data_IF_898086219881
#
_entry.id   IF_898086219881
#
_cell.length_a   1.000
_cell.length_b   1.000
_cell.length_c   1.000
_cell.angle_alpha   90.00
_cell.angle_beta   90.00
_cell.angle_gamma   90.00
#
_symmetry.space_group_name_H-M   'P 1'
#
loop_
_entity.id
_entity.type
_entity.pdbx_description
1 polymer ?
#
# COMPACT_ATOMS: atom_id res chain seq x y z
N UNK A 1 -19.68 3.62 -25.07
CA UNK A 1 -19.71 2.30 -24.71
C UNK A 1 -18.19 2.32 -23.66
N UNK A 2 -17.81 2.63 -23.05
CA UNK A 2 -16.97 2.54 -22.06
C UNK A 2 -16.21 0.89 -22.45
N UNK A 3 -14.74 0.88 -23.29
CA UNK A 3 -14.59 -0.63 -23.05
C UNK A 3 -13.78 -0.89 -21.60
N UNK A 4 -14.13 -1.89 -20.93
CA UNK A 4 -13.40 -2.12 -20.00
C UNK A 4 -11.98 -3.45 -19.63
N UNK A 5 -11.35 -2.22 -19.49
CA UNK A 5 -10.20 -2.77 -19.76
C UNK A 5 -10.06 -3.99 -18.28
N UNK A 6 -9.70 -5.30 -19.62
CA UNK A 6 -9.62 -6.27 -18.37
C UNK A 6 -8.39 -6.47 -17.39
N UNK A 7 -8.90 -6.84 -16.41
CA UNK A 7 -7.49 -6.64 -15.37
C UNK A 7 -6.48 -7.83 -15.19
N UNK A 8 -5.49 -7.46 -14.77
CA UNK A 8 -4.69 -7.67 -15.35
C UNK A 8 -4.58 -8.99 -14.69
N UNK A 9 -4.03 -10.10 -15.47
CA UNK A 9 -3.68 -11.40 -14.72
C UNK A 9 -3.48 -11.72 -13.30
N UNK A 10 -3.72 -11.49 -12.81
CA UNK A 10 -3.70 -12.58 -11.74
C UNK A 10 -2.79 -13.46 -11.48
N UNK A 11 -1.51 -13.40 -11.55
CA UNK A 11 -0.79 -14.16 -11.38
C UNK A 11 -0.81 -15.06 -10.14
N UNK A 12 -1.27 -16.03 -9.58
CA UNK A 12 -1.46 -16.84 -8.76
C UNK A 12 0.01 -17.55 -8.14
N UNK A 13 0.71 -16.44 -7.82
CA UNK A 13 2.11 -16.82 -6.85
C UNK A 13 1.49 -16.57 -5.63
N UNK A 14 1.48 -17.51 -4.66
CA UNK A 14 0.91 -16.74 -3.28
C UNK A 14 2.35 -15.85 -3.18
N UNK A 15 1.87 -14.69 -2.22
CA UNK A 15 2.85 -13.93 -2.00
C UNK A 15 3.42 -14.35 -0.78
N UNK A 16 4.61 -13.78 -0.12
CA UNK A 16 5.21 -15.46 0.96
C UNK A 16 5.87 -14.13 1.90
N UNK A 17 5.13 -12.63 1.74
CA UNK A 17 5.25 -11.45 2.89
C UNK A 17 3.90 -11.59 3.86
N UNK A 18 4.72 -11.46 4.93
CA UNK A 18 3.63 -11.65 6.42
C UNK A 18 2.57 -10.44 5.96
N UNK A 19 1.52 -11.45 5.91
CA UNK A 19 -0.03 -10.71 6.34
C UNK A 19 -0.52 -10.86 4.67
N UNK A 20 0.24 -11.46 3.64
CA UNK A 20 -0.19 -11.81 2.32
C UNK A 20 -1.39 -13.00 1.53
N UNK A 21 -1.02 -14.30 2.71
CA UNK A 21 -0.86 -15.46 2.97
C UNK A 21 -2.67 -15.17 3.58
N UNK A 22 -2.93 -14.28 4.17
CA UNK A 22 -4.35 -14.20 4.78
C UNK A 22 -5.12 -14.50 3.80
N UNK A 23 -6.27 -15.76 4.40
CA UNK A 23 -7.56 -15.63 3.72
C UNK A 23 -8.56 -14.53 3.42
N UNK A 24 -8.30 -13.02 3.14
CA UNK A 24 -8.98 -11.97 3.49
C UNK A 24 -9.17 -11.06 1.84
N UNK A 25 -8.09 -12.15 0.84
CA UNK A 25 -9.25 -11.73 -0.59
C UNK A 25 -10.45 -12.64 -0.50
N UNK A 26 -10.99 -13.79 -0.35
CA UNK A 26 -12.39 -13.88 0.26
C UNK A 26 -13.25 -12.74 0.25
N UNK A 27 -13.03 -11.49 0.55
CA UNK A 27 -14.15 -10.32 1.18
C UNK A 27 -13.77 -9.51 0.26
N UNK A 28 -14.24 -9.14 -0.97
CA UNK A 28 -14.59 -7.82 -2.08
C UNK A 28 -15.19 -6.74 -2.44
N UNK A 29 -15.19 -5.86 -2.55
CA UNK A 29 -15.92 -4.76 -2.54
C UNK A 29 -15.08 -3.64 -3.68
N UNK A 30 -15.92 -3.00 -4.23
CA UNK A 30 -16.05 -1.95 -5.37
C UNK A 30 -14.35 -1.47 -5.10
N UNK A 31 -14.33 -0.84 -3.98
CA UNK A 31 -13.19 -0.15 -3.35
C UNK A 31 -11.71 -0.82 -3.07
N UNK A 32 -12.24 -2.30 -2.40
CA UNK A 32 -11.34 -2.78 -2.68
C UNK A 32 -10.40 -3.45 -4.17
N UNK A 33 -11.21 -3.60 -5.09
CA UNK A 33 -10.61 -3.79 -6.13
C UNK A 33 -9.81 -2.49 -6.80
N UNK A 34 -10.15 -1.18 -6.93
CA UNK A 34 -9.99 -0.34 -6.81
C UNK A 34 -8.66 0.08 -6.29
N UNK A 35 -8.09 -0.65 -4.95
CA UNK A 35 -6.70 -0.27 -4.56
C UNK A 35 -6.08 -1.35 -5.05
N UNK A 36 -6.20 -2.48 -5.44
CA UNK A 36 -5.13 -3.41 -6.36
C UNK A 36 -4.64 -2.61 -7.19
N UNK A 37 -4.24 -1.62 -7.62
CA UNK A 37 -3.65 -1.14 -8.92
C UNK A 37 -2.02 -0.48 -8.14
N UNK A 38 -2.44 0.01 -6.67
CA UNK A 38 -1.55 0.51 -5.73
C UNK A 38 -0.64 -0.25 -4.73
N UNK A 39 -1.35 -1.84 -5.00
CA UNK A 39 -0.57 -2.75 -3.74
C UNK A 39 0.53 -3.35 -4.76
N UNK A 40 1.84 -3.40 -3.90
CA UNK A 40 3.09 -3.88 -4.11
C UNK A 40 3.43 -5.06 -3.63
N UNK A 41 3.69 -6.16 -4.05
CA UNK A 41 4.37 -7.36 -3.69
C UNK A 41 5.61 -7.68 -4.22
N UNK A 42 6.10 -7.65 -3.01
CA UNK A 42 8.01 -7.72 -2.74
C UNK A 42 8.46 -9.15 -2.93
N UNK A 43 7.20 -10.20 -3.09
CA UNK A 43 7.98 -12.02 -3.08
C UNK A 43 8.36 -12.15 -4.31
N UNK A 44 9.71 -12.76 -4.20
CA UNK A 44 10.81 -12.84 -5.40
C UNK A 44 11.23 -11.52 -5.83
N UNK A 45 11.29 -10.25 -5.49
CA UNK A 45 11.71 -9.08 -5.68
C UNK A 45 13.00 -9.31 -5.64
N UNK A 46 13.78 -8.27 -6.03
CA UNK A 46 15.28 -7.43 -5.90
C UNK A 46 14.75 -6.29 -4.95
N UNK A 47 15.73 -6.47 -3.99
CA UNK A 47 15.75 -4.71 -3.20
C UNK A 47 16.88 -3.78 -4.10
N UNK A 48 15.61 -2.64 -4.09
CA UNK A 48 16.06 -1.60 -4.89
C UNK A 48 15.33 0.11 -4.47
N UNK A 49 16.79 0.81 -5.06
CA UNK A 49 16.21 2.43 -4.44
C UNK A 49 15.07 2.22 -5.36
N UNK A 50 14.36 3.88 -4.63
CA UNK A 50 13.52 4.32 -5.34
C UNK A 50 13.02 4.74 -6.63
N UNK A 51 15.16 4.55 -7.23
CA UNK A 51 14.95 4.99 -8.56
C UNK A 51 14.84 3.64 -9.17
N UNK A 52 14.78 2.56 -8.87
CA UNK A 52 14.85 1.18 -9.34
C UNK A 52 16.26 0.62 -9.66
N UNK A 53 17.33 0.87 -8.84
CA UNK A 53 18.77 0.41 -8.97
C UNK A 53 18.85 -0.74 -8.18
N UNK A 54 19.39 -1.80 -8.22
CA UNK A 54 19.36 -3.04 -7.76
C UNK A 54 20.84 -2.56 -6.41
N UNK A 55 20.21 -3.16 -5.16
CA UNK A 55 21.13 -3.32 -4.06
C UNK A 55 21.89 -3.68 -3.61
N UNK A 56 23.00 -4.37 -3.84
CA UNK A 56 24.37 -5.48 -3.44
C UNK A 56 23.93 -5.97 -2.15
N UNK A 57 24.25 -4.61 -1.07
CA UNK A 57 24.77 -4.90 0.39
C UNK A 57 23.61 -4.01 0.99
N UNK A 58 22.82 -4.02 1.98
CA UNK A 58 22.21 -3.03 2.55
C UNK A 58 22.34 -3.20 4.04
N UNK A 59 23.91 -3.93 4.36
CA UNK A 59 23.99 -4.13 5.73
C UNK A 59 25.14 -3.12 6.17
N UNK A 60 25.86 -2.56 4.99
CA UNK A 60 27.17 -1.48 5.25
C UNK A 60 26.96 -0.16 4.40
N UNK A 61 27.36 0.60 5.17
CA UNK A 61 27.47 2.27 4.42
C UNK A 61 28.93 2.39 4.04
N UNK A 62 29.17 3.24 2.46
CA UNK A 62 29.88 3.09 1.84
C UNK A 62 31.09 3.62 2.35
N UNK A 63 32.13 3.26 3.14
CA UNK A 63 33.11 3.60 3.65
C UNK A 63 34.84 3.96 3.20
N UNK A 64 36.02 4.82 3.56
CA UNK A 64 36.73 4.35 2.93
C UNK A 64 37.71 3.35 3.70
N UNK A 65 37.87 2.44 3.29
CA UNK A 65 38.27 0.71 3.90
C UNK A 65 37.11 0.88 5.01
N UNK A 66 37.51 -0.77 5.78
CA UNK A 66 37.02 -1.31 6.34
C UNK A 66 36.14 -0.24 7.87
N UNK A 67 36.89 -0.12 8.23
CA UNK A 67 37.00 1.08 9.56
C UNK A 67 37.12 2.51 9.28
N UNK A 68 36.84 3.36 8.02
CA UNK A 68 37.38 4.53 8.16
C UNK A 68 35.54 5.45 7.74
N UNK A 69 35.87 6.69 7.53
CA UNK A 69 34.57 7.43 7.41
C UNK A 69 33.80 6.98 6.46
N UNK A 70 32.48 7.57 6.60
CA UNK A 70 31.87 7.51 5.51
C UNK A 70 31.66 8.39 3.96
N UNK A 71 31.43 8.19 3.27
CA UNK A 71 31.33 8.74 2.26
C UNK A 71 29.94 9.69 1.55
N UNK A 72 29.99 10.59 1.32
CA UNK A 72 28.61 11.64 1.05
C UNK A 72 28.32 10.70 -0.20
N UNK A 73 29.24 10.45 -1.38
CA UNK A 73 28.50 10.07 -2.52
C UNK A 73 27.56 8.69 -2.11
N UNK A 74 28.04 8.38 -1.14
CA UNK A 74 26.91 6.57 -0.91
C UNK A 74 25.76 7.18 -1.15
N UNK A 75 24.71 7.45 -2.03
CA UNK A 75 23.34 7.71 -2.76
C UNK A 75 22.37 6.75 -1.82
N UNK A 76 22.79 5.41 -1.82
CA UNK A 76 21.96 4.51 -1.28
C UNK A 76 21.49 4.30 -0.09
N UNK A 77 22.64 4.71 0.74
CA UNK A 77 22.49 4.85 2.16
C UNK A 77 21.63 6.60 2.54
N UNK A 78 22.21 7.40 1.41
CA UNK A 78 21.57 8.88 1.86
C UNK A 78 19.98 8.87 1.57
N UNK A 79 19.48 8.38 0.75
CA UNK A 79 18.33 7.92 0.21
C UNK A 79 17.40 7.05 1.32
N UNK A 80 17.77 6.26 1.73
CA UNK A 80 17.12 5.55 2.82
C UNK A 80 16.86 6.02 3.67
N UNK A 81 17.38 6.90 4.63
CA UNK A 81 18.19 7.51 5.78
C UNK A 81 17.00 9.12 5.31
N UNK A 82 16.88 9.69 4.44
CA UNK A 82 16.12 10.77 3.94
C UNK A 82 15.03 10.32 4.29
N UNK A 83 14.43 9.24 3.17
CA UNK A 83 13.11 8.74 3.40
C UNK A 83 12.68 8.39 4.90
N UNK A 84 13.03 7.64 5.67
CA UNK A 84 13.17 7.45 7.24
C UNK A 84 12.67 8.73 7.61
N UNK A 85 13.62 9.54 7.67
CA UNK A 85 13.73 10.93 8.67
C UNK A 85 12.15 12.10 7.96
N UNK A 86 11.81 11.67 6.93
CA UNK A 86 10.41 12.26 6.56
C UNK A 86 8.91 11.31 6.61
N UNK A 87 8.96 10.53 7.21
CA UNK A 87 7.81 9.66 7.95
C UNK A 87 6.83 10.04 8.23
N UNK A 88 7.55 10.59 9.16
CA UNK A 88 6.46 11.50 10.11
C UNK A 88 5.50 12.58 9.72
N UNK A 89 4.32 12.66 9.36
CA UNK A 89 3.07 13.54 8.91
C UNK A 89 2.66 14.16 9.91
N UNK A 90 1.90 15.52 10.00
CA UNK A 90 1.26 16.03 10.45
C UNK A 90 0.13 14.92 11.35
N UNK A 91 -0.18 14.71 12.17
CA UNK A 91 -1.64 13.96 12.94
C UNK A 91 -2.92 14.53 12.68
N UNK A 92 -3.84 14.21 12.67
CA UNK A 92 -5.18 14.79 12.79
C UNK A 92 -5.22 15.65 14.33
N UNK A 93 -5.89 16.81 14.53
CA UNK A 93 -6.30 18.05 15.06
C UNK A 93 -6.74 17.37 16.32
N UNK A 94 -7.56 16.43 16.12
CA UNK A 94 -8.57 15.59 17.24
C UNK A 94 -8.24 14.29 16.54
N UNK A 95 -8.99 13.17 17.33
CA UNK A 95 -9.17 12.02 16.96
C UNK A 95 -7.91 11.02 16.24
N UNK A 96 -6.66 11.73 16.68
CA UNK A 96 -5.24 11.28 16.46
C UNK A 96 -5.03 9.97 16.69
N UNK A 97 -5.52 9.37 17.78
CA UNK A 97 -5.20 7.56 18.32
C UNK A 97 -6.77 7.17 17.29
N UNK A 98 -6.32 5.80 16.39
CA UNK A 98 -7.30 4.89 16.26
C UNK A 98 -7.17 3.89 15.50
N UNK A 99 -7.93 2.88 15.17
CA UNK A 99 -7.90 2.26 13.94
C UNK A 99 -8.67 1.73 13.11
N UNK A 100 -8.78 1.12 11.79
CA UNK A 100 -9.91 1.27 11.03
C UNK A 100 -9.60 -0.06 10.42
N UNK A 101 -11.41 -0.63 9.97
CA UNK A 101 -11.49 -2.10 9.00
C UNK A 101 -11.73 -1.50 7.65
N UNK A 102 -12.48 -1.96 6.98
CA UNK A 102 -12.85 -2.01 5.64
C UNK A 102 -14.04 -3.03 5.39
N UNK A 103 -15.28 -2.71 4.75
CA UNK A 103 -16.48 -3.27 5.09
C UNK A 103 -17.23 -2.98 4.25
N UNK A 104 -18.34 -2.99 4.32
CA UNK A 104 -19.65 -2.57 2.85
C UNK A 104 -20.62 -2.39 4.18
N UNK A 105 -21.59 -1.00 3.45
CA UNK A 105 -22.93 -0.69 4.43
C UNK A 105 -24.24 -1.37 3.22
N UNK A 106 -25.23 -1.79 3.57
CA UNK A 106 -26.46 -2.07 2.85
C UNK A 106 -27.17 -1.32 3.90
N UNK A 107 -28.82 -1.20 2.83
CA UNK A 107 -29.93 -0.13 4.23
C UNK A 107 -30.65 -1.46 4.23
N UNK A 108 -31.23 -1.69 5.34
CA UNK A 108 -32.76 -2.23 5.24
C UNK A 108 -34.18 -2.62 4.46
N UNK A 109 -34.35 -0.92 4.02
CA UNK A 109 -35.52 -0.59 2.87
C UNK A 109 -35.13 0.39 2.36
N UNK A 110 -36.08 0.81 1.49
CA UNK A 110 -35.94 2.26 0.43
C UNK A 110 -36.50 3.00 1.40
N UNK A 111 -35.30 4.15 1.53
CA UNK A 111 -35.87 5.55 2.42
C UNK A 111 -36.01 6.98 1.39
N UNK A 112 -36.60 7.24 0.48
CA UNK A 112 -36.34 7.81 -0.52
C UNK A 112 -37.51 8.54 -0.46
N UNK A 113 -38.56 8.42 0.78
CA UNK A 113 -39.54 9.09 1.14
C UNK A 113 -39.05 10.38 1.97
N UNK A 114 -37.69 10.06 3.10
CA UNK A 114 -37.50 10.88 3.84
C UNK A 114 -36.01 11.25 3.44
N UNK A 115 -35.35 10.69 2.44
CA UNK A 115 -33.83 11.22 1.97
C UNK A 115 -33.55 10.90 0.68
N UNK A 116 -33.29 11.97 0.01
CA UNK A 116 -32.99 11.99 -1.97
C UNK A 116 -31.90 11.00 -1.92
N UNK A 117 -30.82 10.79 -0.58
CA UNK A 117 -29.17 10.33 -0.85
C UNK A 117 -29.81 8.70 -1.42
N UNK A 118 -28.56 8.88 -2.63
CA UNK A 118 -28.63 7.27 -3.33
C UNK A 118 -28.40 6.01 -2.50
N UNK A 119 -27.25 6.10 -1.69
CA UNK A 119 -26.97 4.87 -0.51
C UNK A 119 -28.05 4.09 -0.12
N UNK A 120 -29.45 5.10 0.20
CA UNK A 120 -30.26 4.79 1.41
C UNK A 120 -31.51 4.34 0.51
N UNK A 121 -31.65 4.12 -0.70
CA UNK A 121 -32.78 3.93 -1.81
C UNK A 121 -32.60 2.13 -1.60
N UNK A 122 -31.43 1.74 -2.22
CA UNK A 122 -31.80 0.44 -2.35
C UNK A 122 -31.01 -0.91 -1.88
N UNK A 123 -32.03 -1.72 -1.54
CA UNK A 123 -31.50 -2.70 -0.48
C UNK A 123 -30.87 -3.71 -1.05
N UNK A 124 -30.79 -4.09 -2.28
CA UNK A 124 -29.97 -4.87 -2.93
C UNK A 124 -30.32 -4.59 -4.63
#
# INVERSE_FOLDING_TARGET
MASKKAPPATDTSKSQMAGTDTPDRGNTNAKLESLEQFRSDATGQALRTNHGVKISDNQNTLKVGSRGPSLLEDFIMREKITHFDHERIPERIVHARGTAAHGYFQTYENHGALSKAGFLRDPA
#
